data_IF_605063405868
#
_entry.id   IF_605063405868
#
_cell.length_a   1.000
_cell.length_b   1.000
_cell.length_c   1.000
_cell.angle_alpha   90.00
_cell.angle_beta   90.00
_cell.angle_gamma   90.00
#
_symmetry.space_group_name_H-M   'P 1'
#
loop_
_entity.id
_entity.type
_entity.pdbx_description
1 polymer ?
#
# COMPACT_ATOMS: atom_id res chain seq x y z
N UNK A 1 3.87 -19.82 4.36
CA UNK A 1 2.84 -19.24 5.70
C UNK A 1 2.18 -20.39 6.20
N UNK A 2 1.84 -20.87 7.33
CA UNK A 2 0.81 -21.29 8.41
C UNK A 2 0.42 -20.30 8.91
N UNK A 3 -0.57 -20.90 9.50
CA UNK A 3 -1.29 -20.30 11.24
C UNK A 3 -0.63 -20.51 12.39
N UNK A 4 -0.87 -20.11 13.57
CA UNK A 4 -0.01 -19.99 14.73
C UNK A 4 0.08 -21.70 14.79
N UNK A 5 -1.33 -22.05 14.83
CA UNK A 5 -1.62 -23.35 14.73
C UNK A 5 -0.57 -24.85 14.20
N UNK A 6 -0.72 -24.05 12.94
CA UNK A 6 0.34 -24.99 12.31
C UNK A 6 1.79 -25.02 12.21
N UNK A 7 2.17 -23.78 13.49
CA UNK A 7 3.60 -23.79 13.90
C UNK A 7 3.55 -24.46 14.61
N UNK A 8 2.59 -24.59 16.00
CA UNK A 8 2.98 -25.40 17.14
C UNK A 8 2.67 -26.86 16.59
N UNK A 9 1.81 -27.48 15.64
CA UNK A 9 2.02 -28.72 15.02
C UNK A 9 3.27 -29.25 15.00
N UNK A 10 4.23 -28.32 13.97
CA UNK A 10 5.44 -28.27 13.56
C UNK A 10 6.59 -28.83 14.67
N UNK A 11 6.62 -27.16 15.81
CA UNK A 11 7.27 -27.38 16.36
C UNK A 11 7.16 -28.58 17.36
N UNK A 12 5.82 -29.22 17.82
CA UNK A 12 5.79 -29.67 18.78
C UNK A 12 5.04 -31.23 18.58
N UNK A 13 5.24 -31.54 17.46
CA UNK A 13 4.75 -32.87 16.81
C UNK A 13 3.70 -33.25 17.09
N UNK A 14 2.17 -32.54 17.12
CA UNK A 14 1.52 -32.62 17.82
C UNK A 14 0.01 -32.40 16.88
N UNK A 15 -0.94 -32.87 17.28
CA UNK A 15 -2.45 -33.19 16.45
C UNK A 15 -2.94 -32.12 16.69
N UNK A 16 -3.68 -31.59 15.34
CA UNK A 16 -4.76 -30.47 15.70
C UNK A 16 -5.40 -30.33 17.00
N UNK A 17 -5.93 -31.31 17.41
CA UNK A 17 -6.56 -30.94 19.08
C UNK A 17 -5.70 -30.97 20.09
N UNK A 18 -4.74 -31.19 19.89
CA UNK A 18 -3.65 -31.19 20.69
C UNK A 18 -2.83 -29.56 20.73
N UNK A 19 -2.90 -28.90 19.66
CA UNK A 19 -2.35 -27.68 19.29
C UNK A 19 -3.16 -26.78 20.11
N UNK A 20 -4.33 -27.05 19.82
CA UNK A 20 -5.01 -26.26 20.46
C UNK A 20 -5.57 -26.51 21.66
N UNK A 21 -5.40 -27.56 22.21
CA UNK A 21 -5.60 -27.78 23.71
C UNK A 21 -4.66 -26.94 24.55
N UNK A 22 -3.05 -27.22 24.30
CA UNK A 22 -2.01 -26.40 24.74
C UNK A 22 -2.05 -25.33 24.30
N UNK A 23 -2.15 -24.76 23.39
CA UNK A 23 -2.50 -23.18 23.24
C UNK A 23 -3.38 -22.60 23.95
N UNK A 24 -4.49 -23.43 24.41
CA UNK A 24 -5.76 -23.20 25.30
C UNK A 24 -5.10 -22.69 26.95
N UNK A 25 -4.00 -24.24 27.41
CA UNK A 25 -4.16 -24.05 28.65
C UNK A 25 -3.01 -22.78 29.11
N UNK A 26 -2.24 -22.85 28.00
CA UNK A 26 -1.80 -21.48 28.41
C UNK A 26 -2.49 -20.62 28.54
N UNK A 27 -3.50 -20.17 28.10
CA UNK A 27 -3.93 -18.47 28.73
C UNK A 27 -4.57 -18.83 30.05
N UNK A 28 -4.42 -19.76 31.14
CA UNK A 28 -4.75 -19.73 32.43
C UNK A 28 -3.66 -21.18 33.38
N UNK A 29 -3.26 -20.63 33.94
CA UNK A 29 -2.13 -20.62 35.29
C UNK A 29 -1.17 -20.99 35.02
N UNK A 30 -0.09 -20.32 35.20
CA UNK A 30 1.02 -20.63 36.28
C UNK A 30 2.27 -19.72 35.87
N UNK A 31 2.00 -18.21 36.73
CA UNK A 31 3.13 -18.01 37.33
C UNK A 31 3.29 -18.46 38.60
N UNK A 32 4.63 -19.57 38.48
CA UNK A 32 5.25 -19.40 39.78
C UNK A 32 6.45 -20.04 39.60
N UNK A 33 7.67 -19.35 39.26
CA UNK A 33 8.83 -20.00 39.89
C UNK A 33 9.75 -19.53 41.04
N UNK A 34 10.49 -20.21 41.71
CA UNK A 34 9.99 -20.56 43.51
C UNK A 34 11.74 -19.42 43.51
N UNK A 35 11.87 -18.69 44.61
CA UNK A 35 12.70 -18.10 45.94
C UNK A 35 14.18 -18.38 45.90
N UNK A 36 15.34 -17.14 45.33
CA UNK A 36 15.89 -16.84 46.60
C UNK A 36 16.14 -15.44 46.52
N UNK A 37 15.98 -14.30 47.06
CA UNK A 37 16.91 -13.27 47.58
C UNK A 37 17.46 -11.85 47.18
N UNK A 38 17.12 -10.72 47.15
CA UNK A 38 17.77 -9.60 47.08
C UNK A 38 17.95 -9.03 45.64
N UNK A 39 17.32 -8.11 45.75
CA UNK A 39 18.35 -6.77 45.51
C UNK A 39 17.25 -6.09 44.82
N UNK A 40 16.87 -4.75 45.28
CA UNK A 40 16.05 -3.45 45.33
C UNK A 40 15.55 -2.46 43.59
N UNK A 41 14.42 -2.50 43.66
CA UNK A 41 14.21 -2.36 42.14
C UNK A 41 14.31 -0.96 42.22
N UNK A 42 14.85 -1.26 39.95
CA UNK A 42 14.81 -0.28 39.69
C UNK A 42 14.65 -0.59 37.77
N UNK A 43 13.14 -0.14 36.76
CA UNK A 43 13.16 -0.19 35.74
C UNK A 43 12.98 -2.05 34.96
N UNK A 44 11.78 -2.39 35.18
CA UNK A 44 10.66 -3.20 34.24
C UNK A 44 10.75 -2.23 32.86
N UNK A 45 11.72 -3.12 32.00
CA UNK A 45 11.04 -3.05 30.49
C UNK A 45 10.20 -3.37 30.50
N UNK A 46 8.69 -3.01 29.93
CA UNK A 46 7.55 -3.53 29.69
C UNK A 46 7.85 -4.61 27.91
N UNK A 47 8.16 -5.98 28.17
CA UNK A 47 8.26 -7.08 27.35
C UNK A 47 6.92 -7.02 26.66
N UNK A 48 7.49 -7.66 25.01
CA UNK A 48 6.86 -7.65 24.56
C UNK A 48 5.46 -8.69 24.34
N UNK A 49 4.15 -7.66 24.53
CA UNK A 49 2.94 -8.78 24.40
C UNK A 49 2.27 -8.25 23.14
N UNK A 50 2.45 -9.78 22.30
CA UNK A 50 2.01 -9.50 21.14
C UNK A 50 -0.04 -9.19 20.63
N UNK A 51 0.22 -8.72 20.20
CA UNK A 51 -1.37 -7.92 19.71
C UNK A 51 -2.32 -7.07 20.59
N UNK A 52 -1.73 -5.78 20.64
CA UNK A 52 -2.66 -5.25 21.21
C UNK A 52 -3.67 -4.29 20.25
N UNK A 53 -4.79 -4.37 20.50
CA UNK A 53 -5.78 -4.37 19.30
C UNK A 53 -5.96 -2.42 19.47
N UNK A 54 -5.65 -2.05 18.10
CA UNK A 54 -5.82 -0.62 17.72
C UNK A 54 -7.24 -0.32 18.54
N UNK A 55 -7.69 0.62 18.81
CA UNK A 55 -9.16 0.78 19.17
C UNK A 55 -9.35 2.46 17.62
N UNK A 56 -9.86 2.20 17.19
CA UNK A 56 -10.52 3.40 16.47
C UNK A 56 -11.15 4.38 17.21
N UNK A 57 -10.63 5.75 16.66
CA UNK A 57 -11.64 6.77 17.64
C UNK A 57 -12.24 7.69 16.63
N UNK A 58 -11.88 7.69 15.19
CA UNK A 58 -12.42 8.26 14.64
C UNK A 58 -12.00 8.78 13.16
N UNK A 59 -13.25 8.33 12.37
CA UNK A 59 -12.95 8.62 10.97
C UNK A 59 -13.12 9.98 10.35
N UNK A 60 -12.19 10.97 9.52
CA UNK A 60 -12.58 12.07 9.11
C UNK A 60 -12.39 12.08 7.50
N UNK A 61 -13.02 12.35 6.75
CA UNK A 61 -13.21 13.11 5.10
C UNK A 61 -11.82 13.40 4.75
N UNK A 62 -11.27 14.49 5.69
CA UNK A 62 -10.01 15.37 5.45
C UNK A 62 -8.69 15.37 6.08
N UNK A 63 -8.41 15.01 5.01
CA UNK A 63 -6.40 14.73 5.62
C UNK A 63 -5.63 16.24 6.31
N UNK A 64 -5.37 15.67 7.16
CA UNK A 64 -4.64 16.54 7.70
C UNK A 64 -3.23 16.88 6.76
N UNK A 65 -2.61 18.21 7.25
CA UNK A 65 -1.36 18.96 6.01
C UNK A 65 -0.53 18.01 5.70
N UNK A 66 0.25 16.86 7.09
CA UNK A 66 0.97 15.99 6.92
C UNK A 66 0.91 15.23 6.27
N UNK A 67 -0.39 14.64 5.85
CA UNK A 67 -0.63 12.94 5.77
C UNK A 67 -0.90 13.65 3.72
N UNK A 68 -1.48 14.79 3.84
CA UNK A 68 -1.44 15.48 2.31
C UNK A 68 -0.20 15.83 1.61
N UNK A 69 1.06 16.36 2.30
CA UNK A 69 1.77 16.73 1.24
C UNK A 69 2.97 15.10 1.79
N UNK A 70 2.74 14.42 2.47
CA UNK A 70 3.42 12.99 2.11
C UNK A 70 2.88 12.43 0.85
N UNK A 71 1.36 12.40 0.39
CA UNK A 71 0.75 12.30 -0.64
C UNK A 71 1.52 12.76 -1.78
N UNK A 72 1.45 13.81 -1.77
CA UNK A 72 1.96 14.86 -2.84
C UNK A 72 3.64 15.13 -3.17
N UNK A 73 3.74 15.38 -1.95
CA UNK A 73 5.35 15.56 -2.42
C UNK A 73 6.40 14.57 -2.24
N UNK A 74 5.96 13.54 -1.94
CA UNK A 74 6.99 12.31 -1.28
C UNK A 74 6.56 11.28 -1.92
N UNK A 75 4.99 10.87 -2.16
CA UNK A 75 4.66 9.87 -2.76
C UNK A 75 3.72 10.02 -4.00
N UNK A 76 4.14 11.33 -4.68
CA UNK A 76 4.01 12.26 -6.43
C UNK A 76 2.59 11.75 -6.20
N UNK A 77 1.38 11.42 -5.17
CA UNK A 77 -0.12 11.33 -5.75
C UNK A 77 -0.67 12.15 -5.99
N UNK A 78 -1.58 11.90 -7.45
CA UNK A 78 -2.36 13.36 -7.52
C UNK A 78 -3.78 13.15 -6.49
N UNK A 79 -3.86 14.29 -5.67
CA UNK A 79 -5.03 14.17 -4.67
C UNK A 79 -6.27 14.65 -4.85
N UNK A 80 -6.00 15.23 -5.95
CA UNK A 80 -7.72 15.18 -6.71
C UNK A 80 -8.67 13.91 -7.01
N UNK A 81 -7.72 13.01 -7.72
CA UNK A 81 -7.57 11.59 -7.93
C UNK A 81 -8.55 10.68 -6.82
N UNK A 82 -7.25 10.86 -5.95
CA UNK A 82 -6.96 10.02 -4.90
C UNK A 82 -8.10 10.41 -3.80
N UNK A 83 -8.72 11.67 -2.84
CA UNK A 83 -9.49 12.05 -2.11
C UNK A 83 -10.47 11.13 -1.94
N UNK A 84 -11.46 10.81 -2.84
CA UNK A 84 -12.43 9.99 -2.67
C UNK A 84 -12.42 8.58 -2.03
N UNK A 85 -10.94 8.06 -2.10
CA UNK A 85 -10.76 6.74 -1.84
C UNK A 85 -10.08 6.64 -0.55
N UNK A 86 -9.75 7.97 0.08
CA UNK A 86 -8.90 8.42 1.68
C UNK A 86 -10.00 8.93 2.73
N UNK A 87 -9.56 8.33 3.47
CA UNK A 87 -10.18 8.60 4.88
C UNK A 87 -8.80 9.16 5.60
N UNK A 88 -9.00 9.96 6.72
CA UNK A 88 -8.10 10.24 7.79
C UNK A 88 -9.01 9.42 9.21
N UNK A 89 -7.55 8.16 9.33
CA UNK A 89 -8.28 7.47 10.91
C UNK A 89 -7.52 8.04 11.64
N UNK A 90 -7.99 8.38 12.53
CA UNK A 90 -7.40 8.53 14.33
C UNK A 90 -8.02 7.47 15.04
N UNK A 91 -6.49 6.67 15.58
CA UNK A 91 -6.72 5.34 16.12
C UNK A 91 -6.07 5.83 17.56
N UNK A 92 -6.15 4.79 18.40
CA UNK A 92 -5.06 4.61 19.69
C UNK A 92 -4.37 3.45 20.00
N UNK A 93 -3.04 3.42 20.41
CA UNK A 93 -1.78 2.18 20.66
C UNK A 93 -1.64 2.40 22.05
N UNK A 94 -1.55 1.62 23.09
CA UNK A 94 -1.28 2.19 24.61
C UNK A 94 -1.79 3.33 25.02
N UNK A 95 -2.93 3.73 24.58
CA UNK A 95 -3.39 5.32 25.37
C UNK A 95 -2.26 6.61 24.77
N UNK A 96 -1.81 6.14 23.00
CA UNK A 96 -1.45 7.33 22.36
C UNK A 96 -2.43 6.99 21.56
N UNK A 97 -2.49 8.54 20.85
CA UNK A 97 -3.37 8.68 19.78
C UNK A 97 -2.29 8.78 18.36
N UNK A 98 -2.70 8.44 17.41
CA UNK A 98 -2.07 8.28 16.36
C UNK A 98 -3.22 8.74 15.25
N UNK A 99 -2.39 9.18 13.25
CA UNK A 99 -3.05 9.61 12.99
C UNK A 99 -2.74 8.70 11.84
N UNK A 100 -3.43 7.98 10.49
CA UNK A 100 -2.89 7.34 9.73
C UNK A 100 -4.50 7.63 8.07
N UNK A 101 -3.84 7.73 7.09
CA UNK A 101 -4.21 7.64 5.63
C UNK A 101 -5.14 6.14 6.07
N UNK A 102 -6.01 5.90 5.68
CA UNK A 102 -7.02 5.13 5.80
C UNK A 102 -7.84 4.70 4.33
N UNK A 103 -7.60 3.68 3.88
CA UNK A 103 -7.89 2.54 2.64
C UNK A 103 -9.22 1.93 3.12
N UNK A 104 -10.74 1.98 2.65
CA UNK A 104 -11.38 1.30 3.32
C UNK A 104 -11.22 -0.27 1.99
N UNK A 105 -12.21 -1.36 3.00
CA UNK A 105 -11.96 -2.41 2.17
C UNK A 105 -13.29 -3.43 2.71
N UNK A 106 -13.60 -4.38 1.79
CA UNK A 106 -14.54 -4.97 1.64
C UNK A 106 -15.78 -5.00 2.93
N UNK A 107 -14.95 -5.64 3.52
CA UNK A 107 -15.72 -6.17 5.30
C UNK A 107 -15.74 -4.54 5.93
N UNK A 108 -15.23 -3.40 5.84
CA UNK A 108 -15.48 -2.17 6.88
C UNK A 108 -14.55 -1.77 7.27
N UNK A 109 -13.46 -2.73 7.44
CA UNK A 109 -12.08 -2.34 8.02
C UNK A 109 -10.88 -1.00 7.33
N UNK A 110 -10.13 -1.26 7.24
CA UNK A 110 -9.07 -0.23 6.89
C UNK A 110 -7.46 -0.32 6.29
N UNK A 111 -7.10 -0.48 5.69
CA UNK A 111 -5.92 -0.24 6.10
C UNK A 111 -5.17 0.86 5.81
N UNK A 112 -4.19 1.26 6.74
CA UNK A 112 -3.50 2.17 7.11
C UNK A 112 -2.02 2.56 6.85
N UNK A 113 -1.74 3.63 6.17
CA UNK A 113 -0.56 3.91 6.19
C UNK A 113 -0.32 5.73 6.80
N UNK A 114 0.87 5.70 7.43
CA UNK A 114 1.28 6.65 8.00
C UNK A 114 2.27 7.71 7.06
N UNK A 115 2.79 8.81 7.28
CA UNK A 115 3.70 9.20 6.57
C UNK A 115 5.21 9.18 6.66
N UNK A 116 5.42 7.56 7.81
CA UNK A 116 6.62 7.47 7.58
C UNK A 116 6.45 5.92 7.05
N UNK A 117 6.76 5.24 7.30
CA UNK A 117 7.27 3.41 7.62
C UNK A 117 5.83 2.99 8.25
N UNK A 118 5.01 3.16 8.49
CA UNK A 118 3.96 2.38 9.17
C UNK A 118 3.37 2.03 8.15
N UNK A 119 2.74 0.18 8.06
CA UNK A 119 2.03 0.27 7.45
C UNK A 119 0.88 -0.86 8.55
N UNK A 120 -0.36 -0.40 8.31
CA UNK A 120 -1.43 -1.32 9.23
C UNK A 120 -2.40 -1.64 9.11
N UNK A 121 -3.39 -1.88 10.12
CA UNK A 121 -4.94 -2.10 9.30
C UNK A 121 -6.11 -1.64 10.56
N UNK A 122 -6.97 -1.41 10.24
CA UNK A 122 -8.21 -1.54 11.16
C UNK A 122 -8.91 -2.39 10.98
N UNK A 123 -9.44 -3.79 11.64
CA UNK A 123 -9.64 -5.10 11.21
C UNK A 123 -11.39 -4.91 11.06
N UNK A 124 -11.94 -5.56 10.22
CA UNK A 124 -11.07 -6.67 9.72
C UNK A 124 -10.30 -6.41 8.26
N UNK A 125 -9.19 -7.31 8.10
CA UNK A 125 -8.43 -7.27 6.85
C UNK A 125 -9.54 -8.05 5.50
N UNK A 126 -9.43 -6.97 4.52
CA UNK A 126 -9.97 -7.55 2.95
C UNK A 126 -9.17 -7.06 2.16
N UNK A 127 -9.89 -7.43 1.24
CA UNK A 127 -9.50 -6.78 -0.55
C UNK A 127 -10.25 -5.59 -0.76
N UNK A 128 -10.19 -4.51 -1.59
CA UNK A 128 -11.00 -3.26 -2.11
C UNK A 128 -11.02 -3.97 -3.22
N UNK A 129 -12.11 -3.33 -3.77
CA UNK A 129 -13.08 -3.42 -5.05
C UNK A 129 -13.12 -2.23 -5.17
N UNK A 130 -12.83 -1.57 -6.96
CA UNK A 130 -13.68 -0.74 -7.29
C UNK A 130 -13.65 -0.31 -8.97
N UNK A 131 -15.44 -0.33 -8.84
CA UNK A 131 -15.93 -0.47 -10.12
C UNK A 131 -15.93 0.92 -10.66
N UNK A 132 -15.37 1.01 -12.16
CA UNK A 132 -15.91 2.31 -13.00
C UNK A 132 -17.31 1.80 -13.49
N UNK A 133 -18.22 2.80 -13.44
CA UNK A 133 -19.61 2.32 -13.90
C UNK A 133 -19.72 2.71 -15.05
N UNK A 134 -18.48 3.26 -16.14
CA UNK A 134 -18.31 3.79 -17.16
C UNK A 134 -17.90 2.21 -18.24
N UNK A 135 -18.30 0.90 -17.66
CA UNK A 135 -18.31 -0.18 -18.43
C UNK A 135 -19.68 -0.44 -18.93
N UNK A 136 -20.50 0.23 -18.06
CA UNK A 136 -22.03 -0.43 -18.84
C UNK A 136 -22.41 0.50 -19.90
N UNK A 137 -21.90 1.13 -20.40
CA UNK A 137 -22.31 2.71 -21.26
C UNK A 137 -21.39 1.76 -22.82
N UNK A 138 -20.19 0.78 -22.85
CA UNK A 138 -19.94 0.29 -24.08
C UNK A 138 -19.53 -1.49 -23.83
N UNK A 139 -20.75 -2.15 -24.50
CA UNK A 139 -20.35 -3.02 -24.35
C UNK A 139 -19.45 -3.46 -25.42
N UNK A 140 -18.20 -3.46 -24.53
CA UNK A 140 -17.23 -4.17 -25.76
C UNK A 140 -17.21 -5.55 -25.22
N UNK A 141 -17.30 -5.94 -26.54
CA UNK A 141 -17.63 -7.48 -27.07
C UNK A 141 -16.11 -8.57 -26.08
N UNK A 142 -14.91 -7.75 -25.73
CA UNK A 142 -14.03 -8.71 -24.88
C UNK A 142 -14.40 -7.49 -23.26
N UNK A 143 -14.64 -8.06 -22.13
CA UNK A 143 -14.26 -7.62 -20.83
C UNK A 143 -13.10 -7.22 -20.44
N UNK A 144 -12.56 -6.35 -20.17
CA UNK A 144 -11.22 -5.57 -19.76
C UNK A 144 -10.32 -5.95 -18.99
N UNK A 145 -8.97 -6.35 -18.64
CA UNK A 145 -8.84 -7.18 -17.52
C UNK A 145 -8.85 -6.24 -16.21
N UNK A 146 -8.83 -7.54 -15.22
CA UNK A 146 -9.26 -6.42 -14.35
C UNK A 146 -7.45 -6.57 -13.30
N UNK A 147 -7.45 -5.20 -12.97
CA UNK A 147 -5.86 -4.54 -12.96
C UNK A 147 -6.06 -5.17 -10.91
N UNK A 148 -5.46 -5.88 -10.80
CA UNK A 148 -4.89 -6.13 -9.64
C UNK A 148 -3.68 -6.02 -9.12
N UNK A 149 -3.98 -4.91 -7.99
CA UNK A 149 -3.02 -4.61 -7.19
C UNK A 149 -2.25 -4.77 -5.64
N UNK A 150 -1.34 -5.05 -5.36
CA UNK A 150 -0.17 -5.45 -3.84
C UNK A 150 -1.40 -4.94 -3.02
N UNK A 151 -0.95 -3.50 -2.66
CA UNK A 151 -0.98 -1.82 -2.16
C UNK A 151 -2.16 -1.48 -2.22
N UNK A 152 -2.51 -0.45 -2.01
CA UNK A 152 -3.27 0.63 -2.09
C UNK A 152 -2.24 2.00 -2.64
N UNK A 153 -1.43 2.06 -2.20
CA UNK A 153 -0.38 2.91 -2.74
C UNK A 153 -0.09 2.77 -4.13
N UNK A 154 -0.08 1.70 -4.78
CA UNK A 154 0.53 1.18 -6.27
C UNK A 154 -0.94 1.63 -7.08
N UNK A 155 -2.29 1.36 -6.38
CA UNK A 155 -3.67 1.71 -7.07
C UNK A 155 -3.36 2.88 -6.97
N UNK A 156 -3.32 4.12 -6.12
CA UNK A 156 -3.11 5.88 -6.21
C UNK A 156 -1.87 6.31 -6.85
N UNK A 157 -1.11 5.59 -6.84
CA UNK A 157 0.04 6.08 -8.07
C UNK A 157 -0.48 5.52 -9.21
N UNK A 158 -0.82 4.49 -9.66
CA UNK A 158 -1.67 4.31 -10.98
C UNK A 158 -2.87 4.99 -11.35
N UNK A 159 -3.42 5.56 -10.66
CA UNK A 159 -4.76 6.38 -10.72
C UNK A 159 -4.01 7.78 -11.16
N UNK A 160 -2.48 7.75 -10.47
CA UNK A 160 -1.87 9.36 -10.98
C UNK A 160 -1.58 9.49 -11.92
N UNK A 161 -0.92 8.44 -13.03
CA UNK A 161 -0.76 8.07 -13.82
C UNK A 161 -1.57 8.12 -15.33
N UNK A 162 -2.78 7.46 -15.03
CA UNK A 162 -4.11 7.73 -15.50
C UNK A 162 -4.98 8.97 -15.98
N UNK A 163 -5.13 8.82 -16.87
CA UNK A 163 -6.26 10.20 -17.63
C UNK A 163 -7.68 9.87 -16.88
N UNK A 164 -7.99 8.33 -17.47
CA UNK A 164 -9.41 7.35 -16.96
C UNK A 164 -8.47 6.08 -16.40
N UNK A 165 -9.87 5.69 -15.57
CA UNK A 165 -9.52 4.40 -15.41
C UNK A 165 -11.02 3.68 -16.37
N UNK A 166 -10.66 2.73 -17.69
CA UNK A 166 -11.56 2.01 -18.04
C UNK A 166 -11.86 0.39 -17.43
N UNK A 167 -10.63 0.14 -16.35
CA UNK A 167 -10.51 -1.30 -15.59
C UNK A 167 -11.26 -1.33 -14.93
N UNK A 168 -11.73 -2.48 -14.41
CA UNK A 168 -12.08 -3.20 -12.88
C UNK A 168 -10.75 -2.78 -12.03
N UNK A 169 -10.37 -2.35 -11.02
CA UNK A 169 -9.71 -2.41 -10.21
C UNK A 169 -10.07 -3.14 -9.03
N UNK A 170 -9.00 -4.06 -8.35
CA UNK A 170 -9.03 -4.66 -7.13
C UNK A 170 -7.35 -4.20 -6.16
N UNK A 171 -7.66 -3.85 -5.24
CA UNK A 171 -6.35 -3.68 -4.38
C UNK A 171 -6.51 -4.92 -3.58
N UNK A 172 -5.61 -5.90 -3.03
CA UNK A 172 -5.86 -6.65 -2.15
C UNK A 172 -5.57 -6.03 -0.80
N UNK A 173 -4.71 -5.37 -0.76
CA UNK A 173 -4.11 -4.64 0.31
C UNK A 173 -2.66 -5.34 1.47
N UNK A 174 -2.92 -6.82 0.82
CA UNK A 174 -1.83 -8.01 1.14
C UNK A 174 -1.84 -8.97 0.50
N UNK A 175 -0.40 -10.08 -0.17
CA UNK A 175 -0.12 -10.72 -0.70
C UNK A 175 -1.15 -12.02 0.26
N UNK A 176 -1.64 -11.44 1.50
CA UNK A 176 -2.20 -12.70 2.64
C UNK A 176 -3.39 -12.45 1.98
N UNK A 177 -3.72 -11.82 1.15
CA UNK A 177 -5.40 -11.81 -0.28
C UNK A 177 -5.52 -12.49 -0.84
N UNK A 178 -4.39 -13.16 -1.64
CA UNK A 178 -4.45 -13.73 -2.74
C UNK A 178 -5.78 -14.76 -3.03
N UNK A 179 -5.69 -15.60 -2.14
CA UNK A 179 -6.98 -16.69 -1.84
C UNK A 179 -7.96 -16.18 -2.05
N UNK A 180 -8.35 -15.19 -1.45
CA UNK A 180 -9.60 -14.44 -1.44
C UNK A 180 -9.57 -14.02 -2.68
N UNK A 181 -8.96 -13.00 -3.07
CA UNK A 181 -8.77 -12.10 -4.52
C UNK A 181 -9.14 -13.25 -5.36
N UNK A 182 -8.35 -14.63 -5.54
CA UNK A 182 -8.92 -15.83 -6.51
C UNK A 182 -10.27 -16.48 -6.49
N UNK A 183 -10.89 -16.44 -5.67
CA UNK A 183 -12.40 -16.92 -5.16
C UNK A 183 -13.34 -15.71 -6.12
N UNK A 184 -13.13 -14.29 -5.11
CA UNK A 184 -14.13 -13.28 -5.93
C UNK A 184 -13.93 -13.33 -7.59
N UNK A 185 -12.66 -12.84 -8.14
CA UNK A 185 -12.49 -13.33 -9.21
C UNK A 185 -12.94 -14.42 -10.18
N UNK A 186 -12.89 -15.87 -9.55
CA UNK A 186 -13.69 -16.66 -10.28
C UNK A 186 -15.31 -16.91 -9.72
N UNK A 187 -15.52 -16.03 -8.81
CA UNK A 187 -17.18 -15.96 -8.39
C UNK A 187 -17.81 -15.14 -9.47
N UNK A 188 -16.86 -13.89 -10.12
CA UNK A 188 -17.51 -13.10 -10.88
C UNK A 188 -17.24 -13.35 -12.28
N UNK A 189 -16.42 -14.70 -12.95
CA UNK A 189 -15.87 -15.48 -13.81
C UNK A 189 -15.00 -14.06 -14.77
N UNK A 190 -14.06 -13.73 -13.93
CA UNK A 190 -13.53 -12.30 -14.47
C UNK A 190 -11.62 -13.31 -14.50
N UNK A 191 -11.52 -14.35 -15.61
CA UNK A 191 -10.69 -14.77 -15.54
C UNK A 191 -9.10 -14.13 -16.06
N UNK A 192 -8.75 -12.59 -16.63
CA UNK A 192 -8.26 -12.29 -17.27
C UNK A 192 -7.54 -11.01 -16.02
N UNK A 193 -6.30 -11.23 -16.04
CA UNK A 193 -6.00 -9.87 -14.70
C UNK A 193 -4.61 -9.43 -15.20
N UNK A 194 -4.32 -8.05 -15.10
CA UNK A 194 -3.25 -7.13 -14.94
C UNK A 194 -2.72 -7.25 -13.43
N UNK A 195 -1.54 -8.16 -12.92
CA UNK A 195 -0.93 -7.52 -11.96
C UNK A 195 -0.12 -7.11 -11.77
N UNK A 196 -0.10 -5.89 -10.73
CA UNK A 196 0.70 -4.77 -10.33
C UNK A 196 0.98 -4.97 -9.04
N UNK A 197 2.05 -6.30 -8.79
CA UNK A 197 2.16 -7.10 -7.73
C UNK A 197 3.90 -6.37 -7.22
N UNK A 198 4.06 -6.24 -5.86
CA UNK A 198 6.15 -5.96 -5.42
C UNK A 198 6.51 -7.03 -6.25
N UNK A 199 8.22 -6.60 -6.38
CA UNK A 199 9.05 -6.90 -7.45
C UNK A 199 9.50 -7.52 -6.29
N UNK A 200 9.34 -8.35 -5.27
CA UNK A 200 9.75 -9.22 -4.01
C UNK A 200 9.44 -10.33 -4.42
N UNK A 201 9.95 -11.20 -3.68
CA UNK A 201 9.43 -13.20 -3.51
C UNK A 201 8.11 -13.15 -3.38
N UNK A 202 7.13 -12.14 -2.50
CA UNK A 202 6.44 -12.46 -1.90
C UNK A 202 5.35 -12.35 -3.05
N UNK A 203 5.59 -11.15 -3.99
CA UNK A 203 4.88 -10.37 -5.18
C UNK A 203 5.19 -11.87 -6.20
N UNK A 204 5.96 -12.05 -6.43
CA UNK A 204 6.19 -13.16 -7.57
C UNK A 204 5.46 -14.26 -7.32
N UNK A 205 5.42 -14.92 -5.90
CA UNK A 205 4.62 -16.01 -5.63
C UNK A 205 2.98 -15.84 -5.72
N UNK A 206 2.63 -14.61 -5.07
CA UNK A 206 1.44 -14.42 -5.75
C UNK A 206 0.86 -14.44 -7.36
N UNK A 207 1.71 -14.11 -8.30
CA UNK A 207 1.32 -13.87 -9.28
C UNK A 207 1.62 -15.31 -9.99
N UNK A 208 2.21 -16.61 -9.54
CA UNK A 208 2.50 -17.65 -10.19
C UNK A 208 1.65 -18.25 -9.48
N UNK A 209 0.37 -17.93 -8.11
CA UNK A 209 -0.75 -18.42 -7.08
C UNK A 209 -1.58 -18.08 -8.31
N UNK A 210 -1.54 -16.74 -8.66
CA UNK A 210 -2.87 -16.65 -9.70
C UNK A 210 -2.77 -17.17 -11.25
N UNK A 211 -1.72 -17.80 -11.69
CA UNK A 211 -1.76 -18.77 -12.75
C UNK A 211 -1.98 -20.16 -12.78
N UNK A 212 -1.35 -20.55 -11.27
CA UNK A 212 -1.72 -21.91 -10.84
C UNK A 212 -3.14 -22.06 -11.01
N UNK A 213 -4.01 -20.95 -10.40
CA UNK A 213 -5.34 -21.07 -10.42
C UNK A 213 -6.36 -20.48 -11.26
N UNK A 214 -5.49 -20.68 -13.06
CA UNK A 214 -5.83 -21.15 -14.24
C UNK A 214 -6.48 -19.18 -14.43
N UNK A 215 -5.61 -18.48 -13.67
CA UNK A 215 -6.26 -17.00 -14.85
C UNK A 215 -4.82 -17.08 -15.63
N UNK A 216 -5.37 -15.98 -16.47
CA UNK A 216 -4.36 -15.38 -17.68
C UNK A 216 -4.19 -14.17 -16.49
N UNK A 217 -2.48 -14.02 -17.10
CA UNK A 217 -2.13 -13.10 -15.87
C UNK A 217 -1.31 -12.24 -17.05
N UNK A 218 -1.36 -10.75 -17.12
CA UNK A 218 -0.27 -10.19 -17.98
C UNK A 218 0.07 -9.31 -16.48
N UNK A 219 1.77 -9.82 -16.57
CA UNK A 219 2.54 -9.45 -15.68
C UNK A 219 2.96 -7.96 -15.43
N UNK A 220 2.62 -7.14 -14.74
CA UNK A 220 2.98 -5.53 -15.17
C UNK A 220 4.05 -5.28 -14.56
N UNK A 221 4.66 -6.11 -13.32
CA UNK A 221 5.70 -5.73 -12.84
C UNK A 221 7.33 -5.29 -13.62
N UNK A 222 7.27 -6.25 -14.76
CA UNK A 222 8.19 -5.87 -16.34
C UNK A 222 8.22 -4.81 -16.24
N UNK A 223 7.56 -3.75 -16.34
CA UNK A 223 7.38 -1.75 -16.62
C UNK A 223 8.28 -0.98 -15.44
N UNK A 224 7.94 -1.50 -14.39
CA UNK A 224 8.63 -1.06 -12.92
C UNK A 224 9.99 -1.57 -13.12
N UNK A 225 10.81 -2.52 -13.85
CA UNK A 225 11.86 -2.99 -13.28
C UNK A 225 12.93 -2.48 -12.53
N UNK A 226 13.43 -3.26 -11.76
CA UNK A 226 14.37 -2.31 -10.83
C UNK A 226 13.89 -1.35 -9.78
N UNK A 227 12.68 -1.08 -9.82
CA UNK A 227 12.01 -0.48 -8.35
C UNK A 227 11.01 -1.84 -7.31
N UNK A 228 11.11 -1.60 -6.32
CA UNK A 228 10.18 -2.28 -5.38
C UNK A 228 8.98 -2.66 -5.51
N UNK A 229 8.38 -1.52 -5.94
CA UNK A 229 6.83 -1.33 -6.54
C UNK A 229 6.62 -0.40 -7.42
N UNK A 230 5.17 -0.22 -7.28
CA UNK A 230 4.71 0.75 -8.62
C UNK A 230 5.00 2.15 -8.28
N UNK A 231 4.63 2.43 -7.53
CA UNK A 231 4.81 4.02 -6.03
C UNK A 231 6.07 4.29 -6.57
N UNK A 232 7.58 3.38 -6.02
CA UNK A 232 9.13 4.15 -6.04
C UNK A 232 9.07 4.40 -7.68
N UNK A 233 8.57 3.85 -8.70
CA UNK A 233 8.83 3.55 -10.20
C UNK A 233 7.90 4.87 -10.32
N UNK A 234 6.81 5.68 -9.91
CA UNK A 234 6.10 6.77 -9.89
C UNK A 234 6.71 7.92 -9.76
N UNK A 235 7.24 7.41 -8.23
CA UNK A 235 8.28 8.80 -7.85
C UNK A 235 9.08 9.19 -8.40
N UNK A 236 10.28 8.21 -8.93
CA UNK A 236 11.24 8.12 -9.78
C UNK A 236 11.00 8.87 -10.81
N UNK A 237 10.07 8.95 -11.80
CA UNK A 237 9.65 9.19 -12.83
C UNK A 237 9.41 10.82 -12.64
N UNK A 238 8.59 10.85 -11.93
CA UNK A 238 7.99 12.29 -11.68
C UNK A 238 9.05 13.02 -10.80
N UNK A 239 9.94 12.88 -10.02
CA UNK A 239 11.52 13.63 -10.08
C UNK A 239 12.42 13.68 -11.25
N UNK A 240 11.98 12.36 -11.84
CA UNK A 240 13.30 13.00 -13.11
C UNK A 240 12.28 14.06 -14.47
N UNK A 241 11.63 14.25 -14.20
CA UNK A 241 10.86 15.28 -15.24
C UNK A 241 10.63 17.04 -14.37
N UNK A 242 10.70 16.64 -13.13
CA UNK A 242 10.86 17.52 -12.21
C UNK A 242 12.21 18.50 -12.33
N UNK A 243 13.34 17.70 -12.54
CA UNK A 243 14.49 18.17 -12.73
C UNK A 243 14.37 18.47 -14.35
N UNK A 244 14.05 17.67 -14.90
CA UNK A 244 14.30 18.05 -17.01
C UNK A 244 13.30 19.83 -17.14
N UNK A 245 12.36 19.89 -16.51
CA UNK A 245 11.63 21.15 -16.69
C UNK A 245 12.82 22.17 -15.70
N UNK A 246 13.54 22.09 -14.84
CA UNK A 246 13.59 22.73 -14.09
C UNK A 246 15.34 23.21 -15.28
N UNK A 247 15.71 22.40 -15.86
CA UNK A 247 17.23 22.58 -16.77
C UNK A 247 16.77 23.07 -17.94
N UNK A 248 15.56 22.92 -18.42
CA UNK A 248 14.56 23.42 -19.57
C UNK A 248 14.86 24.93 -19.21
N UNK A 249 14.11 25.44 -18.34
CA UNK A 249 13.71 26.63 -17.43
C UNK A 249 15.03 27.75 -17.57
N UNK A 250 16.05 26.69 -16.88
CA UNK A 250 17.61 27.15 -16.68
C UNK A 250 17.96 27.77 -17.96
N UNK A 251 18.06 26.96 -18.67
CA UNK A 251 18.71 26.66 -20.30
C UNK A 251 17.78 28.08 -20.68
N UNK A 252 16.55 28.10 -20.76
CA UNK A 252 15.57 29.18 -21.57
C UNK A 252 16.39 30.29 -20.91
N UNK A 253 15.91 30.59 -19.68
CA UNK A 253 16.91 32.12 -19.50
C UNK A 253 17.81 32.33 -19.31
N UNK A 254 18.72 31.91 -19.33
CA UNK A 254 20.29 32.02 -19.59
C UNK A 254 20.34 32.39 -20.99
N UNK A 255 19.73 31.64 -22.01
CA UNK A 255 19.61 32.15 -23.26
C UNK A 255 19.05 33.57 -23.65
N UNK A 256 17.81 33.79 -23.05
CA UNK A 256 17.40 35.09 -23.25
C UNK A 256 18.05 36.14 -22.53
N UNK A 257 18.78 36.02 -21.35
CA UNK A 257 19.91 37.01 -20.77
C UNK A 257 20.92 36.62 -21.66
N UNK A 258 22.08 35.66 -22.40
CA UNK A 258 22.78 36.31 -23.47
C UNK A 258 22.03 36.90 -24.62
N UNK A 259 20.89 36.95 -24.75
CA UNK A 259 20.37 37.69 -26.16
C UNK A 259 19.91 38.71 -25.90
N UNK A 260 19.65 39.32 -24.58
CA UNK A 260 19.39 40.72 -24.33
C UNK A 260 20.58 41.45 -23.98
N UNK A 261 22.02 40.97 -23.69
CA UNK A 261 22.81 41.62 -23.63
C UNK A 261 23.93 42.26 -24.45
N UNK A 262 23.76 40.78 -25.72
CA UNK A 262 24.05 41.15 -27.06
C UNK A 262 23.09 42.25 -27.88
N UNK A 263 22.15 42.23 -27.87
CA UNK A 263 21.41 43.41 -27.86
C UNK A 263 21.95 44.87 -27.76
N UNK A 264 21.60 44.79 -26.59
CA UNK A 264 22.76 45.79 -25.56
C UNK A 264 23.85 46.30 -26.80
N UNK A 265 25.15 45.09 -26.38
CA UNK A 265 26.03 45.80 -27.28
C UNK A 265 26.12 46.09 -28.46
N UNK A 266 25.41 45.93 -29.13
CA UNK A 266 25.32 45.96 -30.76
C UNK A 266 24.72 47.64 -30.92
N UNK A 267 24.03 47.70 -29.92
CA UNK A 267 23.39 49.52 -29.96
C UNK A 267 24.41 50.70 -29.14
N UNK A 268 25.53 50.13 -28.59
CA UNK A 268 26.48 50.77 -28.17
C UNK A 268 27.56 50.88 -29.42
N UNK A 269 27.41 50.29 -30.54
CA UNK A 269 28.61 50.11 -31.56
C UNK A 269 28.25 51.07 -32.35
N UNK A 270 27.01 51.45 -32.70
CA UNK A 270 26.44 52.75 -33.56
C UNK A 270 26.60 53.74 -33.71
N UNK A 271 27.42 54.54 -32.72
CA UNK A 271 27.75 55.40 -32.37
C UNK A 271 29.08 55.91 -32.30
#
# INVERSE_FOLDING_TARGET
GGSIIDLCMRLESCTLSEAIHRLGQNAFDNITCSSRKNFVPNNLQPTMAANETRKLISISDTLPPHLREYLTKIRCIDLEKATPFLKCISYEVRGRRYQAIGFANLLGGYELRDNHSFKGTIAPKDITLIFTDKQTEHAIDKPLPVCVFEGFMDFLSFLSMKEEIASHCLVMNSVSNVARTVRYLNDRHLPHIRAFLDNDEAGRRATNDFVKAGFKVEDMSIHYKGFKDLNEFHVCRMRKQEQQKVQERTRMTVTEQKESKKSKQVKHKIR
#
